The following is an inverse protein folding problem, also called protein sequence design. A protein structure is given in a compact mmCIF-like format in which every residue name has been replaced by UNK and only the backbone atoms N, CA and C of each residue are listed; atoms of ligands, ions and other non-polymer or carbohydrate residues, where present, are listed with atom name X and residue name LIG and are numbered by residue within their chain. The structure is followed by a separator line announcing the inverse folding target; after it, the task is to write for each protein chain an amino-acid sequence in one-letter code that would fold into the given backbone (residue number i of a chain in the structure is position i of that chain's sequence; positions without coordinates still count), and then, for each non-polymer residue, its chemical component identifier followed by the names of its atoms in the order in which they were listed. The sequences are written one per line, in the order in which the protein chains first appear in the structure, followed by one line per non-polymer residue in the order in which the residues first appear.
data_IF_768143004825
#
_entry.id   IF_768143004825
#
_cell.length_a   1.000
_cell.length_b   1.000
_cell.length_c   1.000
_cell.angle_alpha   90.00
_cell.angle_beta   90.00
_cell.angle_gamma   90.00
#
_symmetry.space_group_name_H-M   'P 1'
#
loop_
_entity.id
_entity.type
_entity.pdbx_description
1 polymer ?
#
# COMPACT_ATOMS: atom_id res chain seq x y z
N UNK A 1 -11.16 9.53 4.61
CA UNK A 1 -10.79 9.95 5.72
C UNK A 1 -11.11 9.17 6.92
N UNK A 2 -9.67 8.45 7.57
CA UNK A 2 -9.49 8.20 8.73
C UNK A 2 -7.87 7.84 8.81
N UNK A 3 -7.37 8.63 9.40
CA UNK A 3 -6.01 8.48 9.62
C UNK A 3 -5.51 8.34 11.16
N UNK A 4 -5.58 7.04 11.71
CA UNK A 4 -4.96 6.31 12.54
C UNK A 4 -3.35 7.12 12.86
N UNK A 5 -3.13 7.75 13.59
CA UNK A 5 -1.53 8.50 14.14
C UNK A 5 -1.16 7.56 15.39
N UNK A 6 -0.11 6.50 15.53
CA UNK A 6 0.09 6.22 16.35
C UNK A 6 0.94 6.72 16.90
N UNK A 7 0.61 7.59 18.44
CA UNK A 7 2.12 9.00 18.93
C UNK A 7 2.32 7.72 19.98
N UNK A 8 3.59 7.81 20.24
CA UNK A 8 4.44 6.83 21.33
C UNK A 8 5.02 8.38 21.68
N UNK A 9 4.52 7.90 23.42
CA UNK A 9 4.45 9.19 24.74
C UNK A 9 5.75 8.69 25.35
N UNK A 10 6.94 9.42 25.53
CA UNK A 10 8.00 8.95 26.81
C UNK A 10 7.25 9.15 27.86
N UNK A 11 7.99 8.74 28.74
CA UNK A 11 7.24 8.59 30.99
C UNK A 11 7.79 10.04 30.81
N UNK A 12 7.41 10.46 32.22
CA UNK A 12 7.84 11.75 32.47
C UNK A 12 8.88 12.04 33.23
N UNK A 13 9.49 12.73 33.60
CA UNK A 13 10.85 13.12 34.29
C UNK A 13 10.18 14.26 35.26
N UNK A 14 10.73 13.30 36.80
CA UNK A 14 10.43 13.96 38.15
C UNK A 14 11.28 15.47 38.27
N UNK A 15 10.58 16.40 38.92
CA UNK A 15 10.59 17.47 39.25
C UNK A 15 11.19 17.70 40.81
N UNK A 16 12.39 18.31 40.97
CA UNK A 16 12.55 18.70 42.38
C UNK A 16 13.75 19.30 42.81
N UNK A 17 14.13 20.54 43.15
CA UNK A 17 13.72 21.51 43.67
C UNK A 17 14.28 22.49 42.97
N UNK A 18 13.70 24.46 42.72
CA UNK A 18 14.30 25.82 43.30
C UNK A 18 14.76 25.83 44.69
N UNK A 19 15.79 26.54 44.82
CA UNK A 19 15.77 26.86 45.82
C UNK A 19 16.66 28.63 45.66
N UNK A 20 15.98 29.74 45.63
CA UNK A 20 15.87 30.75 45.24
C UNK A 20 17.34 31.77 45.92
N UNK A 21 18.02 32.94 44.91
CA UNK A 21 17.97 34.07 44.96
C UNK A 21 19.23 34.36 46.21
N UNK A 22 20.28 34.80 46.06
CA UNK A 22 21.11 36.18 46.56
C UNK A 22 21.39 37.27 45.38
N UNK A 23 20.96 38.17 45.82
CA UNK A 23 21.14 39.68 44.88
C UNK A 23 21.73 40.18 46.04
N UNK A 24 23.15 40.68 45.91
CA UNK A 24 23.80 42.17 46.51
C UNK A 24 25.38 42.37 46.43
N UNK A 25 25.41 43.51 45.33
CA UNK A 25 26.89 43.43 45.41
C UNK A 25 27.86 43.83 46.75
N UNK A 26 28.85 44.91 45.92
CA UNK A 26 30.10 44.47 45.13
C UNK A 26 32.08 44.57 45.98
N UNK A 27 32.54 44.27 45.45
CA UNK A 27 34.00 44.96 45.60
C UNK A 27 35.17 44.40 44.55
N UNK A 28 36.06 45.17 43.70
CA UNK A 28 37.06 44.84 43.38
C UNK A 28 37.44 43.74 42.21
N UNK A 29 36.91 43.91 41.03
CA UNK A 29 37.84 44.14 39.67
C UNK A 29 39.14 44.31 40.16
N UNK A 30 39.94 43.12 40.57
CA UNK A 30 41.42 42.69 39.70
C UNK A 30 41.82 41.65 40.34
N UNK A 31 42.24 40.36 39.82
CA UNK A 31 43.32 39.93 38.54
C UNK A 31 42.64 38.64 38.19
N UNK A 32 43.04 38.73 36.66
CA UNK A 32 42.21 37.13 35.78
C UNK A 32 43.79 36.83 35.83
N UNK A 33 43.90 35.21 36.32
CA UNK A 33 44.89 33.94 36.14
C UNK A 33 45.06 33.45 37.04
N UNK A 34 44.97 31.91 37.18
CA UNK A 34 45.57 31.39 38.35
C UNK A 34 44.67 30.45 38.93
N UNK A 35 43.17 30.19 38.65
CA UNK A 35 42.66 29.45 39.03
C UNK A 35 41.79 28.16 38.13
N UNK A 36 41.39 28.32 37.09
CA UNK A 36 41.70 27.17 35.78
C UNK A 36 43.04 25.89 35.52
N UNK A 37 43.80 25.94 36.83
CA UNK A 37 44.20 24.63 36.83
C UNK A 37 44.29 24.05 38.34
N UNK A 38 43.02 23.68 38.69
CA UNK A 38 43.11 22.87 39.98
C UNK A 38 41.73 21.70 40.30
N UNK A 39 41.78 21.36 38.54
CA UNK A 39 40.72 20.32 38.88
C UNK A 39 41.11 19.35 37.57
N UNK A 40 42.43 19.11 37.50
CA UNK A 40 42.95 17.93 36.63
C UNK A 40 43.40 16.93 37.86
N UNK A 41 42.40 16.38 38.84
CA UNK A 41 43.07 14.84 39.45
C UNK A 41 41.59 14.25 39.56
N UNK A 42 41.06 13.74 38.95
CA UNK A 42 40.63 12.16 38.74
C UNK A 42 40.58 11.65 37.51
N UNK A 43 41.66 10.62 37.01
CA UNK A 43 41.59 10.38 35.68
C UNK A 43 40.55 9.24 35.30
N UNK A 44 39.92 8.92 36.58
CA UNK A 44 38.51 7.58 35.89
C UNK A 44 37.33 8.20 36.05
N UNK A 45 37.20 9.14 35.95
CA UNK A 45 35.37 9.34 35.22
C UNK A 45 35.29 9.48 34.11
N UNK A 46 35.94 8.46 33.14
CA UNK A 46 35.43 8.25 31.91
C UNK A 46 34.21 7.98 31.71
N UNK A 47 32.93 8.40 31.88
CA UNK A 47 31.65 8.17 31.52
C UNK A 47 31.81 7.55 29.98
N UNK A 48 32.69 6.75 29.77
CA UNK A 48 32.14 5.38 28.88
C UNK A 48 30.91 5.69 28.91
N UNK A 49 29.83 6.15 27.97
CA UNK A 49 28.39 5.73 27.02
C UNK A 49 28.87 4.68 26.66
N UNK A 50 29.11 3.64 27.21
CA UNK A 50 29.45 2.31 26.55
C UNK A 50 27.79 2.11 25.32
N UNK A 51 29.06 1.83 24.10
CA UNK A 51 28.03 1.98 22.89
C UNK A 51 27.11 0.89 23.20
N UNK A 52 25.70 1.07 22.97
CA UNK A 52 24.26 0.14 23.63
C UNK A 52 24.55 -1.19 23.00
N UNK A 53 25.08 -1.92 23.62
CA UNK A 53 25.17 -3.33 23.58
C UNK A 53 24.09 -4.07 22.39
N UNK A 54 24.72 -3.98 21.20
CA UNK A 54 24.52 -4.68 19.72
C UNK A 54 23.79 -5.84 20.35
N UNK A 55 22.48 -6.08 20.56
CA UNK A 55 22.16 -7.35 20.58
C UNK A 55 21.55 -8.43 19.60
N UNK A 56 22.79 -9.37 18.76
CA UNK A 56 22.68 -9.43 17.23
C UNK A 56 21.07 -10.60 17.47
N UNK A 57 20.03 -10.20 16.45
CA UNK A 57 19.02 -11.34 16.45
C UNK A 57 19.64 -12.39 15.53
N UNK A 58 19.50 -13.97 16.10
CA UNK A 58 19.91 -15.17 14.98
C UNK A 58 18.79 -15.43 15.04
N UNK A 59 18.62 -15.84 13.29
CA UNK A 59 17.99 -16.38 12.66
C UNK A 59 18.48 -18.04 13.11
N UNK A 60 17.21 -19.10 13.72
CA UNK A 60 17.32 -20.40 13.73
C UNK A 60 16.32 -21.04 12.88
N UNK A 61 17.19 -21.31 11.55
CA UNK A 61 16.65 -22.39 10.39
C UNK A 61 16.09 -23.35 10.97
N UNK A 62 16.19 -24.04 12.48
CA UNK A 62 15.03 -25.55 12.98
C UNK A 62 14.07 -25.22 12.84
N UNK A 63 13.49 -23.81 13.23
CA UNK A 63 11.96 -23.78 13.47
C UNK A 63 11.54 -23.29 12.45
N UNK A 64 11.30 -23.51 11.31
CA UNK A 64 10.38 -22.47 10.22
C UNK A 64 9.15 -21.73 10.72
N UNK A 65 9.09 -20.85 9.98
CA UNK A 65 7.56 -19.71 10.35
C UNK A 65 6.56 -20.25 9.36
N UNK A 66 5.63 -18.94 9.11
CA UNK A 66 4.70 -19.71 8.07
C UNK A 66 5.52 -19.44 6.72
N UNK A 67 5.25 -20.26 5.17
CA UNK A 67 6.13 -19.82 4.30
C UNK A 67 5.78 -18.62 3.49
N UNK A 68 6.79 -17.78 3.36
CA UNK A 68 6.80 -16.69 2.41
C UNK A 68 5.84 -17.07 0.98
N UNK A 69 4.75 -16.18 0.90
CA UNK A 69 4.39 -16.25 -0.49
C UNK A 69 4.24 -15.04 -1.42
N UNK A 70 5.25 -14.09 -1.11
CA UNK A 70 5.57 -12.63 -1.94
C UNK A 70 5.30 -11.47 -1.55
N UNK A 71 6.13 -10.34 -2.53
CA UNK A 71 5.53 -8.92 -2.04
C UNK A 71 4.67 -8.63 -3.93
N UNK A 72 3.83 -7.97 -3.52
CA UNK A 72 3.49 -7.62 -4.63
C UNK A 72 3.55 -6.05 -4.58
N UNK A 73 2.43 -5.35 -5.71
CA UNK A 73 1.55 -4.06 -5.29
C UNK A 73 0.38 -4.07 -6.35
N UNK A 74 -0.25 -3.45 -6.45
CA UNK A 74 -1.65 -3.12 -7.15
C UNK A 74 -1.50 -1.95 -8.13
N UNK A 75 -2.20 -2.79 -9.37
CA UNK A 75 -2.84 -1.55 -10.31
C UNK A 75 -4.56 -1.35 -9.90
N UNK A 76 -4.65 -0.47 -10.31
CA UNK A 76 -6.16 0.27 -9.54
C UNK A 76 -6.05 0.52 -8.90
N UNK A 77 -7.86 -0.08 -7.75
CA UNK A 77 -8.07 1.05 -6.87
C UNK A 77 -8.70 2.41 -7.38
N UNK A 78 -8.64 2.49 -8.47
CA UNK A 78 -9.19 4.09 -9.24
C UNK A 78 -7.69 4.42 -10.35
N UNK A 79 -7.87 3.77 -11.34
CA UNK A 79 -6.83 4.75 -12.30
C UNK A 79 -5.28 4.75 -12.37
N UNK A 80 -4.97 4.18 -11.25
CA UNK A 80 -3.14 4.50 -10.79
C UNK A 80 -2.23 3.74 -12.16
N UNK A 81 -2.48 3.16 -13.23
CA UNK A 81 -1.86 2.91 -14.55
C UNK A 81 -2.44 4.03 -15.30
N UNK A 82 -3.41 4.60 -15.42
CA UNK A 82 -4.11 5.13 -16.32
C UNK A 82 -2.46 5.91 -17.24
N UNK A 83 -2.05 6.53 -17.08
CA UNK A 83 -0.49 7.40 -17.52
C UNK A 83 0.45 6.72 -18.13
N UNK A 84 0.61 5.44 -17.64
CA UNK A 84 1.66 4.89 -17.74
C UNK A 84 1.18 3.53 -18.86
N UNK A 85 -0.43 3.65 -19.31
CA UNK A 85 -0.85 2.88 -20.42
C UNK A 85 -0.50 3.68 -21.85
N UNK A 86 -0.16 5.09 -21.58
CA UNK A 86 -0.15 5.86 -23.09
C UNK A 86 1.15 5.88 -23.55
N UNK A 87 2.51 5.89 -22.22
CA UNK A 87 3.67 6.11 -22.92
C UNK A 87 4.01 5.38 -24.53
N UNK A 88 5.13 5.74 -24.90
CA UNK A 88 5.60 5.35 -26.17
C UNK A 88 6.42 3.77 -25.47
N UNK A 89 6.03 2.62 -26.25
CA UNK A 89 6.48 1.39 -26.11
C UNK A 89 8.38 1.63 -25.40
N UNK A 90 8.66 2.28 -25.78
CA UNK A 90 10.09 2.36 -25.68
C UNK A 90 10.63 3.27 -23.88
N UNK A 91 9.65 4.31 -23.70
CA UNK A 91 9.32 4.76 -22.84
C UNK A 91 8.63 3.96 -21.57
N UNK A 92 8.03 3.11 -21.71
CA UNK A 92 7.39 2.18 -20.76
C UNK A 92 8.08 1.08 -20.44
N UNK A 93 8.71 0.84 -21.40
CA UNK A 93 9.61 -0.70 -20.93
C UNK A 93 10.35 -0.61 -20.20
N UNK A 94 11.36 0.60 -19.36
CA UNK A 94 12.38 0.85 -18.63
C UNK A 94 11.41 0.43 -17.29
N UNK A 95 10.39 1.41 -17.19
CA UNK A 95 9.32 1.00 -15.92
C UNK A 95 9.01 -0.65 -15.41
N UNK A 96 8.54 -1.19 -16.67
CA UNK A 96 8.07 -2.05 -16.69
C UNK A 96 8.93 -3.26 -16.25
N UNK A 97 10.21 -3.04 -16.72
CA UNK A 97 11.39 -3.50 -16.31
C UNK A 97 11.69 -3.91 -14.90
N UNK A 98 11.56 -2.56 -14.74
CA UNK A 98 12.11 -2.26 -12.76
C UNK A 98 11.22 -2.84 -11.98
N UNK A 99 9.52 -2.61 -12.59
CA UNK A 99 8.77 -3.61 -12.07
C UNK A 99 8.47 -5.03 -11.78
N UNK A 100 8.70 -5.46 -12.79
CA UNK A 100 8.53 -7.36 -13.27
C UNK A 100 9.60 -7.93 -13.46
N UNK A 101 10.85 -7.71 -14.00
CA UNK A 101 11.93 -8.23 -14.49
C UNK A 101 12.47 -9.46 -12.93
N UNK A 102 12.97 -9.98 -13.16
CA UNK A 102 13.28 -11.00 -12.03
C UNK A 102 14.58 -10.73 -11.25
N UNK A 103 15.10 -10.40 -12.47
CA UNK A 103 16.95 -10.01 -11.96
C UNK A 103 17.67 -8.71 -11.88
N UNK A 104 16.18 -7.90 -11.24
CA UNK A 104 16.55 -6.49 -11.34
C UNK A 104 15.13 -5.45 -10.76
N UNK A 105 15.50 -4.20 -10.35
CA UNK A 105 14.17 -3.68 -9.45
C UNK A 105 13.77 -4.18 -8.40
N UNK A 106 12.13 -4.11 -8.49
CA UNK A 106 11.16 -4.32 -7.26
C UNK A 106 10.96 -5.91 -7.75
N UNK A 107 11.06 -6.82 -8.65
CA UNK A 107 11.28 -8.30 -8.86
C UNK A 107 9.56 -8.73 -8.72
N UNK A 108 9.35 -8.01 -8.45
CA UNK A 108 7.65 -8.29 -8.13
C UNK A 108 6.94 -9.53 -8.10
N UNK A 109 6.53 -10.24 -7.09
CA UNK A 109 5.72 -11.64 -6.93
C UNK A 109 4.45 -11.86 -7.21
N UNK A 110 3.70 -10.90 -6.79
CA UNK A 110 2.42 -10.37 -6.97
C UNK A 110 1.86 -9.69 -7.82
N UNK A 111 0.80 -9.12 -8.50
CA UNK A 111 0.23 -8.15 -9.43
C UNK A 111 -0.79 -8.73 -9.11
N UNK A 112 -1.26 -7.24 -8.20
CA UNK A 112 -3.02 -7.61 -7.99
C UNK A 112 -3.45 -6.49 -8.86
N UNK A 113 -4.92 -6.39 -9.55
CA UNK A 113 -5.27 -5.45 -10.27
C UNK A 113 -6.97 -5.43 -10.29
N UNK A 114 -7.38 -4.09 -10.59
CA UNK A 114 -9.06 -3.75 -10.40
C UNK A 114 -9.79 -4.31 -11.46
N UNK A 115 -10.80 -5.10 -11.02
CA UNK A 115 -11.63 -5.30 -12.35
C UNK A 115 -12.66 -4.12 -11.74
N UNK A 116 -12.93 -3.31 -13.35
CA UNK A 116 -13.32 -2.73 -13.77
C UNK A 116 -14.83 -2.48 -13.32
N UNK A 117 -15.40 -1.61 -12.41
CA UNK A 117 -16.89 -1.59 -12.24
C UNK A 117 -17.34 -0.15 -12.88
N UNK A 118 -17.18 0.59 -13.80
CA UNK A 118 -17.51 1.82 -14.36
C UNK A 118 -17.72 2.70 -13.59
N UNK A 119 -17.26 2.86 -12.56
CA UNK A 119 -17.24 3.60 -11.36
C UNK A 119 -16.17 4.31 -10.60
N UNK A 120 -16.44 5.32 -10.15
CA UNK A 120 -14.96 5.90 -9.42
C UNK A 120 -14.64 5.44 -8.70
N UNK A 121 -13.23 4.61 -8.65
CA UNK A 121 -12.50 3.89 -7.31
C UNK A 121 -11.43 4.23 -6.43
N UNK A 122 -10.76 6.14 -6.79
CA UNK A 122 -9.94 6.61 -6.04
C UNK A 122 -9.47 7.52 -7.23
N UNK A 123 -8.91 7.28 -7.77
CA UNK A 123 -7.98 8.75 -8.53
C UNK A 123 -8.51 8.34 -10.25
N UNK A 124 -9.44 7.85 -10.42
CA UNK A 124 -10.35 7.35 -11.82
C UNK A 124 -11.21 6.24 -11.70
N UNK A 125 -11.95 6.44 -12.51
CA UNK A 125 -13.00 5.26 -13.28
C UNK A 125 -12.31 4.07 -14.05
N UNK A 126 -12.50 2.20 -13.56
CA UNK A 126 -11.85 1.97 -14.85
C UNK A 126 -13.31 0.75 -15.16
N UNK A 127 -12.71 0.65 -16.84
CA UNK A 127 -14.04 0.20 -17.34
C UNK A 127 -14.11 -1.35 -17.50
N UNK A 128 -15.76 -1.60 -17.15
CA UNK A 128 -16.29 -3.05 -17.02
C UNK A 128 -16.20 -3.55 -18.08
N UNK A 129 -16.33 -5.14 -18.01
CA UNK A 129 -16.53 -5.85 -18.91
C UNK A 129 -17.85 -6.29 -19.24
N UNK A 130 -18.75 -5.83 -18.55
CA UNK A 130 -19.91 -6.23 -18.88
C UNK A 130 -21.13 -4.71 -18.56
N UNK A 131 -21.28 -3.13 -19.07
CA UNK A 131 -21.70 -2.68 -19.03
C UNK A 131 -22.84 -2.49 -18.39
N UNK A 132 -23.69 -3.38 -19.27
CA UNK A 132 -25.43 -3.62 -18.79
C UNK A 132 -25.13 -5.15 -19.36
N UNK A 133 -26.84 -5.64 -18.72
CA UNK A 133 -27.38 -6.73 -18.77
C UNK A 133 -27.14 -7.72 -19.51
N UNK A 134 -27.20 -7.17 -21.10
CA UNK A 134 -27.10 -7.30 -22.66
C UNK A 134 -25.55 -7.98 -22.56
N UNK A 135 -24.75 -7.28 -22.16
CA UNK A 135 -23.14 -7.52 -22.31
C UNK A 135 -23.31 -8.79 -21.07
N UNK A 136 -23.60 -8.58 -20.13
CA UNK A 136 -23.46 -9.13 -19.10
C UNK A 136 -23.73 -11.42 -19.09
N UNK A 137 -24.94 -11.19 -20.10
CA UNK A 137 -25.23 -12.03 -20.61
C UNK A 137 -24.88 -13.10 -21.61
N UNK A 138 -24.19 -12.30 -22.59
CA UNK A 138 -23.61 -12.84 -23.90
C UNK A 138 -22.28 -13.37 -23.37
N UNK A 139 -22.02 -14.84 -24.27
CA UNK A 139 -20.70 -15.56 -24.04
C UNK A 139 -19.37 -15.01 -24.12
N UNK A 140 -17.92 -15.57 -23.43
CA UNK A 140 -17.31 -14.79 -24.15
C UNK A 140 -16.85 -14.81 -25.09
N UNK A 141 -16.94 -15.76 -25.56
CA UNK A 141 -16.30 -16.18 -27.39
C UNK A 141 -17.46 -15.52 -28.37
N UNK A 142 -18.49 -14.87 -27.94
CA UNK A 142 -18.96 -14.00 -28.47
C UNK A 142 -18.61 -12.43 -28.88
N UNK A 143 -17.76 -12.10 -28.05
CA UNK A 143 -17.21 -10.42 -27.70
C UNK A 143 -16.33 -10.33 -26.84
N UNK A 144 -15.15 -10.55 -27.22
CA UNK A 144 -13.76 -10.84 -26.88
C UNK A 144 -13.28 -9.38 -26.30
N UNK A 145 -13.91 -8.35 -27.37
CA UNK A 145 -12.99 -7.04 -27.10
C UNK A 145 -13.69 -6.02 -25.99
N UNK A 146 -14.63 -6.95 -25.15
CA UNK A 146 -15.08 -6.36 -23.66
C UNK A 146 -13.83 -6.60 -22.83
N UNK A 147 -13.15 -7.67 -23.12
CA UNK A 147 -11.86 -8.40 -22.12
C UNK A 147 -10.70 -7.81 -22.86
N UNK A 148 -10.41 -6.61 -23.41
CA UNK A 148 -9.34 -5.42 -24.02
C UNK A 148 -9.94 -4.20 -23.30
N UNK A 149 -10.55 -3.85 -22.21
CA UNK A 149 -11.02 -2.60 -22.14
C UNK A 149 -9.83 -2.33 -21.30
N UNK A 150 -9.47 -0.99 -21.08
CA UNK A 150 -8.92 -0.49 -20.54
C UNK A 150 -6.93 -0.79 -20.20
N UNK A 151 -6.58 -0.79 -19.27
CA UNK A 151 -4.87 -0.93 -19.24
C UNK A 151 -4.56 -2.43 -18.56
N UNK A 152 -5.63 -2.56 -17.54
CA UNK A 152 -5.07 -4.23 -16.91
C UNK A 152 -4.87 -5.52 -17.58
N UNK A 153 -5.70 -5.63 -18.61
CA UNK A 153 -5.24 -7.22 -19.57
C UNK A 153 -3.54 -6.76 -19.95
N UNK A 154 -3.32 -5.10 -20.76
CA UNK A 154 -2.22 -4.78 -21.37
C UNK A 154 -1.14 -5.26 -19.89
N UNK A 155 -1.28 -5.16 -18.44
CA UNK A 155 -0.18 -4.94 -17.45
C UNK A 155 -0.43 -6.12 -17.18
N UNK A 156 -1.20 -7.40 -17.11
CA UNK A 156 -0.98 -8.46 -16.47
C UNK A 156 0.04 -9.29 -17.86
N UNK A 157 -0.10 -9.12 -18.52
CA UNK A 157 0.36 -9.74 -20.10
C UNK A 157 1.91 -9.48 -19.99
N UNK A 158 2.29 -7.42 -20.17
CA UNK A 158 3.40 -6.74 -20.15
C UNK A 158 4.13 -7.67 -18.75
N UNK A 159 3.51 -8.13 -17.60
CA UNK A 159 3.69 -8.78 -16.18
C UNK A 159 4.21 -9.90 -16.56
N UNK A 160 3.41 -10.91 -16.70
CA UNK A 160 3.41 -12.26 -17.32
C UNK A 160 4.65 -12.77 -18.26
N UNK A 161 4.96 -11.69 -19.16
CA UNK A 161 6.04 -11.35 -20.34
C UNK A 161 7.82 -11.52 -19.72
N UNK A 162 7.48 -11.05 -18.72
CA UNK A 162 8.76 -10.60 -18.06
C UNK A 162 9.41 -11.50 -16.46
N UNK A 163 7.87 -11.99 -16.28
CA UNK A 163 7.90 -12.77 -14.86
C UNK A 163 6.79 -13.70 -15.37
N UNK A 164 7.34 -14.93 -15.90
CA UNK A 164 5.95 -15.86 -16.04
C UNK A 164 5.97 -16.38 -15.00
N UNK A 165 6.22 -16.74 -13.42
CA UNK A 165 5.90 -16.78 -12.52
C UNK A 165 4.93 -16.23 -11.56
N UNK A 166 4.68 -14.86 -12.31
CA UNK A 166 3.64 -13.98 -11.23
C UNK A 166 2.51 -14.13 -10.70
N UNK A 167 2.33 -14.20 -9.73
CA UNK A 167 0.71 -14.18 -9.23
C UNK A 167 -0.08 -13.23 -9.82
N UNK A 168 -1.17 -13.60 -10.27
CA UNK A 168 -1.71 -12.64 -10.72
C UNK A 168 -3.58 -12.59 -9.85
N UNK A 169 -4.16 -11.22 -9.67
CA UNK A 169 -5.04 -11.26 -8.57
C UNK A 169 -6.10 -9.82 -9.16
N UNK A 170 -7.51 -10.57 -9.13
CA UNK A 170 -8.72 -9.96 -9.57
C UNK A 170 -8.91 -9.19 -8.21
N UNK A 171 -9.62 -7.99 -8.37
CA UNK A 171 -10.79 -7.76 -7.30
C UNK A 171 -11.37 -6.14 -7.50
N UNK A 172 -13.05 -6.77 -7.20
CA UNK A 172 -13.78 -5.48 -8.15
C UNK A 172 -13.53 -4.22 -6.82
N UNK A 173 -13.47 -2.96 -7.32
CA UNK A 173 -13.94 -1.92 -6.02
C UNK A 173 -15.36 -1.59 -6.03
N UNK A 174 -15.63 -1.80 -7.43
CA UNK A 174 -17.58 -1.07 -7.95
C UNK A 174 -17.82 -2.45 -8.59
N UNK A 175 -19.35 -2.29 -8.94
CA UNK A 175 -19.99 -2.92 -10.07
C UNK A 175 -20.93 -1.93 -10.94
N UNK A 176 -20.91 -2.65 -12.27
CA UNK A 176 -22.11 -1.86 -12.76
C UNK A 176 -23.71 -1.60 -11.96
N UNK A 177 -24.18 -0.83 -12.58
CA UNK A 177 -25.74 -1.01 -11.58
C UNK A 177 -26.47 -1.82 -11.94
N UNK A 178 -26.25 -2.20 -13.46
CA UNK A 178 -27.37 -3.05 -13.90
C UNK A 178 -27.21 -4.93 -12.77
N UNK A 179 -26.30 -4.57 -12.48
CA UNK A 179 -26.48 -6.04 -11.18
C UNK A 179 -27.57 -6.16 -10.00
N UNK A 180 -27.46 -4.92 -9.49
CA UNK A 180 -28.75 -4.70 -8.56
C UNK A 180 -30.37 -4.62 -9.05
N UNK A 181 -30.02 -4.95 -10.08
CA UNK A 181 -31.57 -4.86 -10.74
C UNK A 181 -32.38 -5.91 -10.90
N UNK A 182 -33.76 -5.97 -10.74
CA UNK A 182 -34.83 -6.76 -10.08
C UNK A 182 -34.87 -7.79 -11.40
N UNK A 183 -34.95 -8.98 -10.71
CA UNK A 183 -35.61 -10.19 -11.76
C UNK A 183 -37.28 -9.98 -11.70
N UNK A 184 -38.00 -9.88 -12.59
CA UNK A 184 -39.13 -9.70 -13.23
C UNK A 184 -40.37 -10.72 -11.67
N UNK A 185 -39.53 -10.72 -10.96
CA UNK A 185 -40.52 -12.62 -10.40
C UNK A 185 -40.44 -12.14 -8.97
N UNK A 186 -40.26 -11.09 -8.15
CA UNK A 186 -40.49 -10.98 -6.91
C UNK A 186 -41.20 -9.67 -6.46
N UNK A 187 -41.46 -9.87 -4.94
CA UNK A 187 -41.82 -8.15 -4.68
C UNK A 187 -40.68 -7.01 -4.56
N UNK A 188 -40.95 -6.36 -5.75
CA UNK A 188 -39.63 -6.13 -5.58
C UNK A 188 -38.90 -4.54 -4.73
N UNK A 189 -38.03 -5.00 -3.98
CA UNK A 189 -37.12 -3.65 -3.44
C UNK A 189 -37.55 -2.51 -4.24
N UNK A 190 -37.67 -1.19 -3.71
CA UNK A 190 -37.06 0.06 -4.44
C UNK A 190 -36.21 0.49 -5.43
N UNK A 191 -36.14 0.59 -6.61
CA UNK A 191 -35.06 -0.02 -7.15
C UNK A 191 -33.57 1.18 -6.19
N UNK A 192 -33.98 2.25 -5.05
CA UNK A 192 -32.78 2.26 -4.51
C UNK A 192 -32.53 1.56 -3.19
N UNK A 193 -32.83 0.66 -3.11
CA UNK A 193 -33.03 -0.58 -1.91
C UNK A 193 -32.29 -1.63 -2.36
N UNK A 194 -31.75 -2.01 -3.38
CA UNK A 194 -31.31 -3.05 -3.83
C UNK A 194 -29.52 -3.21 -4.21
N UNK A 195 -28.87 -4.33 -3.26
CA UNK A 195 -27.77 -4.26 -3.50
C UNK A 195 -27.15 -5.34 -4.47
N UNK A 196 -25.91 -4.96 -4.80
CA UNK A 196 -25.44 -6.57 -5.88
C UNK A 196 -25.54 -7.36 -5.12
N UNK A 197 -25.30 -7.71 -3.76
CA UNK A 197 -25.41 -8.67 -3.29
C UNK A 197 -27.03 -9.73 -2.90
N UNK A 198 -27.82 -9.31 -3.32
CA UNK A 198 -28.99 -9.33 -3.31
C UNK A 198 -29.36 -11.01 -4.15
N UNK A 199 -28.41 -10.68 -5.37
CA UNK A 199 -28.57 -11.71 -6.28
C UNK A 199 -26.72 -12.12 -6.38
N UNK A 200 -26.34 -13.35 -5.60
CA UNK A 200 -25.26 -13.56 -5.40
C UNK A 200 -24.81 -14.65 -6.81
N UNK A 201 -26.14 -15.23 -7.22
CA UNK A 201 -25.79 -16.32 -9.00
C UNK A 201 -25.17 -15.22 -9.75
N UNK A 202 -25.79 -14.13 -9.70
CA UNK A 202 -26.02 -13.17 -10.81
C UNK A 202 -24.71 -12.27 -10.61
N UNK A 203 -23.80 -11.64 -9.69
CA UNK A 203 -22.86 -11.46 -8.86
C UNK A 203 -21.54 -12.26 -9.14
N UNK A 204 -21.58 -13.73 -9.06
CA UNK A 204 -20.83 -14.84 -9.18
C UNK A 204 -20.55 -14.99 -10.91
N UNK A 205 -21.49 -14.75 -11.46
CA UNK A 205 -21.43 -15.24 -13.22
C UNK A 205 -20.80 -13.82 -13.41
N UNK A 206 -20.79 -12.44 -13.51
CA UNK A 206 -20.23 -11.60 -13.49
C UNK A 206 -18.27 -11.27 -13.46
N UNK A 207 -17.87 -11.83 -11.75
CA UNK A 207 -17.00 -12.06 -11.41
C UNK A 207 -15.87 -13.24 -12.41
N UNK A 208 -16.64 -14.21 -12.21
CA UNK A 208 -15.75 -15.67 -13.16
C UNK A 208 -16.04 -15.58 -14.59
N UNK A 209 -17.37 -14.90 -15.16
CA UNK A 209 -16.29 -14.53 -16.73
C UNK A 209 -15.89 -13.44 -17.29
N UNK A 210 -15.20 -12.63 -15.68
CA UNK A 210 -14.07 -12.07 -15.55
C UNK A 210 -12.37 -12.35 -15.70
N UNK A 211 -12.46 -14.04 -15.03
CA UNK A 211 -11.84 -15.21 -14.74
C UNK A 211 -11.32 -15.48 -15.88
N UNK A 212 -12.51 -16.36 -17.04
CA UNK A 212 -12.36 -17.18 -17.49
C UNK A 212 -12.20 -16.84 -19.17
#
# INVERSE_FOLDING_TARGET
NNSHSAVIRAPPARAGDSLALAMARPAARATVLALSMLLAASPDASYALGAPATRPYRLVPSAPGPTFRGVGAISGGGATTRMLYDYAPEAAAPVLDALFNTTGGAALQILKVEIGGDAQSTDGSEPSHARDASEGARPVEEDHRRFSRGYEWWLMREAKRRNPEIKLYGLPWAFPNWLSAANATTNAKRSGDRHVYDDPARLARYVVSWVR
#
